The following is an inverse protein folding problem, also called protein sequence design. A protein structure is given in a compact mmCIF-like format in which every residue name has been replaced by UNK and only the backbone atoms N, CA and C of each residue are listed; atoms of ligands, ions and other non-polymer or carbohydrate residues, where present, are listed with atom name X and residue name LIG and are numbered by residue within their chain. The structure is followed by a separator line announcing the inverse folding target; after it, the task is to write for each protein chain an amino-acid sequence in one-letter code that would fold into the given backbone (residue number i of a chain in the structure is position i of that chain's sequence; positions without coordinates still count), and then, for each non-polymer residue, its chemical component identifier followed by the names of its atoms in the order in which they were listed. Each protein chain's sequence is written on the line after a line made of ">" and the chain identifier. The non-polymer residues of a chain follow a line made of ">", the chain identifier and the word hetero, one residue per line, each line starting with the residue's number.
data_IF_799564922545
#
_entry.id   IF_799564922545
#
_cell.length_a   1.000
_cell.length_b   1.000
_cell.length_c   1.000
_cell.angle_alpha   90.00
_cell.angle_beta   90.00
_cell.angle_gamma   90.00
#
_symmetry.space_group_name_H-M   'P 1'
#
loop_
_entity.id
_entity.type
_entity.pdbx_description
1 polymer ?
#
# COMPACT_ATOMS: atom_id res chain seq x y z
N UNK A 1 -17.51 12.70 38.88
CA UNK A 1 -18.43 11.61 38.74
C UNK A 1 -17.79 10.35 38.34
N UNK A 2 -17.83 9.44 38.55
CA UNK A 2 -16.86 8.24 38.04
C UNK A 2 -17.94 7.16 37.84
N UNK A 3 -18.00 6.66 36.68
CA UNK A 3 -19.40 5.75 36.05
C UNK A 3 -18.38 4.26 36.03
N UNK A 4 -19.59 3.57 37.40
CA UNK A 4 -19.12 2.21 37.66
C UNK A 4 -20.33 1.41 36.77
N UNK A 5 -20.88 1.75 36.18
CA UNK A 5 -22.05 0.80 35.40
C UNK A 5 -21.47 0.08 33.84
N UNK A 6 -21.21 -0.85 33.91
CA UNK A 6 -20.58 -1.49 32.94
C UNK A 6 -21.87 -1.22 31.66
N UNK A 7 -23.19 -1.08 31.78
CA UNK A 7 -23.91 -1.33 31.02
C UNK A 7 -24.10 -0.11 29.78
N UNK A 8 -23.77 0.70 30.82
CA UNK A 8 -23.61 2.38 30.19
C UNK A 8 -22.18 1.95 29.33
N UNK A 9 -20.79 1.77 30.53
CA UNK A 9 -19.76 1.86 29.42
C UNK A 9 -19.65 1.02 27.92
N UNK A 10 -20.56 -0.10 27.76
CA UNK A 10 -20.14 -1.06 27.16
C UNK A 10 -21.18 -0.13 25.43
N UNK A 11 -22.59 0.59 25.99
CA UNK A 11 -23.16 1.23 24.86
C UNK A 11 -22.77 2.48 24.24
N UNK A 12 -21.47 2.95 25.47
CA UNK A 12 -20.84 4.29 24.33
C UNK A 12 -19.70 3.58 23.91
N UNK A 13 -18.72 2.06 24.20
CA UNK A 13 -17.62 1.73 23.72
C UNK A 13 -18.53 1.54 22.14
N UNK A 14 -19.84 1.15 22.32
CA UNK A 14 -20.54 0.45 20.93
C UNK A 14 -20.56 1.68 20.36
N UNK A 15 -21.33 2.68 20.63
CA UNK A 15 -21.68 4.32 19.88
C UNK A 15 -20.67 4.94 19.31
N UNK A 16 -19.12 4.90 20.32
CA UNK A 16 -17.97 5.54 19.41
C UNK A 16 -17.52 4.71 18.74
N UNK A 17 -17.74 3.33 18.48
CA UNK A 17 -16.59 2.84 17.91
C UNK A 17 -17.38 1.75 16.60
N UNK A 18 -18.86 1.03 16.77
CA UNK A 18 -19.45 0.46 15.71
C UNK A 18 -20.67 1.42 15.23
N UNK A 19 -21.04 2.57 15.36
CA UNK A 19 -22.15 3.20 14.69
C UNK A 19 -21.72 3.73 13.45
N UNK A 20 -22.60 3.98 12.73
CA UNK A 20 -22.58 4.53 11.54
C UNK A 20 -22.44 5.85 11.03
N UNK A 21 -21.86 6.18 11.88
CA UNK A 21 -21.29 7.87 11.73
C UNK A 21 -19.65 7.56 12.72
N UNK A 22 -19.50 6.40 13.44
CA UNK A 22 -18.00 6.00 13.37
C UNK A 22 -17.85 5.30 12.61
N UNK A 23 -18.23 4.14 12.24
CA UNK A 23 -17.22 3.54 10.75
C UNK A 23 -16.34 2.56 11.12
N UNK A 24 -16.29 2.41 12.78
CA UNK A 24 -14.77 1.15 12.98
C UNK A 24 -13.96 1.62 13.08
N UNK A 25 -13.71 2.97 14.06
CA UNK A 25 -12.91 3.61 14.27
C UNK A 25 -11.48 3.13 14.38
N UNK A 26 -10.58 3.86 14.29
CA UNK A 26 -9.03 3.08 15.30
C UNK A 26 -9.44 3.63 17.10
N UNK A 27 -8.11 2.60 17.74
CA UNK A 27 -8.27 2.44 19.17
C UNK A 27 -8.33 4.20 19.94
N UNK A 28 -7.52 5.06 18.93
CA UNK A 28 -6.93 6.25 18.95
C UNK A 28 -7.93 6.84 19.03
N UNK A 29 -8.74 7.16 17.68
CA UNK A 29 -10.35 7.81 17.40
C UNK A 29 -11.24 7.22 18.30
N UNK A 30 -11.27 6.17 18.38
CA UNK A 30 -12.33 5.75 19.16
C UNK A 30 -12.20 6.21 21.03
N UNK A 31 -11.06 5.94 21.51
CA UNK A 31 -10.63 6.68 22.37
C UNK A 31 -10.68 8.23 22.93
N UNK A 32 -11.00 8.74 21.73
CA UNK A 32 -10.93 10.13 21.52
C UNK A 32 -12.52 10.84 21.83
N UNK A 33 -13.50 9.96 21.45
CA UNK A 33 -14.66 10.23 21.29
C UNK A 33 -15.26 10.00 22.61
N UNK A 34 -14.68 8.34 23.44
CA UNK A 34 -14.95 8.18 24.49
C UNK A 34 -14.60 9.26 25.53
N UNK A 35 -13.78 9.96 25.60
CA UNK A 35 -13.43 11.14 26.22
C UNK A 35 -14.30 11.86 26.48
N UNK A 36 -14.90 12.60 25.30
CA UNK A 36 -15.74 13.51 24.95
C UNK A 36 -17.03 13.51 26.20
N UNK A 37 -17.69 12.23 25.67
CA UNK A 37 -18.90 11.23 26.44
C UNK A 37 -19.07 11.27 27.68
N UNK A 38 -18.00 9.94 27.94
CA UNK A 38 -18.03 10.09 29.87
C UNK A 38 -16.94 9.57 30.61
N UNK A 39 -16.28 9.41 31.88
CA UNK A 39 -15.14 9.06 32.17
C UNK A 39 -15.34 8.04 32.75
N UNK A 40 -14.19 6.61 33.42
CA UNK A 40 -14.43 5.84 34.33
C UNK A 40 -12.73 5.62 34.58
N UNK A 41 -12.58 4.98 35.57
CA UNK A 41 -11.33 3.80 35.97
C UNK A 41 -10.60 2.95 34.69
N UNK A 42 -9.68 3.06 34.25
CA UNK A 42 -9.55 2.03 32.99
C UNK A 42 -10.16 2.36 31.47
N UNK A 43 -11.04 3.52 31.19
CA UNK A 43 -11.80 3.39 30.61
C UNK A 43 -10.41 3.76 29.18
N UNK A 44 -9.23 3.97 28.80
CA UNK A 44 -8.16 3.21 27.63
C UNK A 44 -8.14 1.48 27.51
N UNK A 45 -8.11 1.04 28.85
CA UNK A 45 -7.64 -0.25 28.42
C UNK A 45 -9.21 -0.71 28.12
N UNK A 46 -9.85 -0.57 28.32
CA UNK A 46 -11.64 -0.87 28.03
C UNK A 46 -11.78 -0.68 26.47
N UNK A 47 -11.18 0.39 25.80
CA UNK A 47 -11.40 1.18 24.22
C UNK A 47 -10.11 -0.01 23.81
N UNK A 48 -9.60 -0.18 24.32
CA UNK A 48 -7.98 -1.02 23.50
C UNK A 48 -8.81 -2.31 23.33
N UNK A 49 -9.39 -2.74 24.46
CA UNK A 49 -9.71 -4.48 24.37
C UNK A 49 -11.14 -4.53 23.53
N UNK A 50 -11.93 -3.59 23.35
CA UNK A 50 -13.29 -3.06 22.98
C UNK A 50 -13.01 -3.21 21.41
N UNK A 51 -12.03 -2.14 20.76
CA UNK A 51 -11.32 -2.37 19.28
C UNK A 51 -10.61 -3.48 18.74
N UNK A 52 -9.76 -4.20 19.85
CA UNK A 52 -9.37 -5.43 19.52
C UNK A 52 -10.46 -6.55 19.46
N UNK A 53 -11.32 -6.86 19.88
CA UNK A 53 -12.34 -7.34 19.93
C UNK A 53 -13.27 -7.38 18.61
N UNK A 54 -13.50 -6.30 17.80
CA UNK A 54 -14.09 -5.85 16.80
C UNK A 54 -13.57 -6.66 15.50
N UNK A 55 -14.20 -7.98 15.35
CA UNK A 55 -14.11 -8.67 14.03
C UNK A 55 -13.59 -7.80 12.28
N UNK A 56 -14.50 -7.12 12.27
CA UNK A 56 -14.60 -6.30 11.17
C UNK A 56 -13.69 -5.07 11.02
N UNK A 57 -12.97 -4.40 12.52
CA UNK A 57 -12.01 -3.74 12.23
C UNK A 57 -10.78 -4.76 12.20
N UNK A 58 -10.52 -5.63 12.55
CA UNK A 58 -9.52 -6.97 12.93
C UNK A 58 -9.17 -7.02 11.09
N UNK A 59 -10.04 -7.55 10.62
CA UNK A 59 -10.17 -7.82 9.38
C UNK A 59 -9.48 -6.95 8.35
N UNK A 60 -10.26 -6.13 8.31
CA UNK A 60 -9.88 -4.82 7.45
C UNK A 60 -8.56 -3.95 7.60
N UNK A 61 -7.85 -4.25 9.14
CA UNK A 61 -6.47 -3.43 9.73
C UNK A 61 -5.95 -4.89 9.13
N UNK A 62 -5.36 -4.60 7.77
CA UNK A 62 -3.93 -4.98 7.79
C UNK A 62 -2.65 -4.83 9.01
N UNK A 63 -1.87 -5.97 9.51
CA UNK A 63 -1.29 -5.66 10.16
C UNK A 63 0.16 -4.93 9.59
N UNK A 64 0.49 -3.65 10.11
CA UNK A 64 1.51 -2.55 9.49
C UNK A 64 2.43 -2.94 10.34
N UNK A 65 2.57 -3.95 11.55
CA UNK A 65 3.46 -3.74 12.70
C UNK A 65 4.62 -4.75 12.16
N UNK A 66 4.60 -5.26 11.34
CA UNK A 66 5.89 -6.98 10.77
C UNK A 66 6.93 -5.24 10.13
N UNK A 67 8.45 -5.07 10.98
CA UNK A 67 8.97 -4.72 10.34
C UNK A 67 9.40 -5.45 9.02
N UNK A 68 8.87 -4.30 7.94
CA UNK A 68 9.35 -4.93 6.45
C UNK A 68 11.28 -5.53 6.93
N UNK A 69 11.15 -6.99 6.41
CA UNK A 69 12.51 -7.43 6.79
C UNK A 69 13.21 -6.52 5.97
N UNK A 70 15.43 -6.55 6.19
CA UNK A 70 15.81 -5.85 5.38
C UNK A 70 15.76 -6.22 4.27
N UNK A 71 15.89 -5.10 3.05
CA UNK A 71 15.75 -5.49 1.60
C UNK A 71 16.76 -6.47 1.62
N UNK A 72 16.28 -7.40 0.84
CA UNK A 72 17.59 -7.99 0.49
C UNK A 72 18.58 -7.69 -0.69
N UNK A 73 19.98 -7.30 -0.59
CA UNK A 73 20.76 -6.75 -1.69
C UNK A 73 20.56 -7.45 -2.34
N UNK A 74 20.39 -7.42 -3.78
CA UNK A 74 20.49 -8.09 -4.88
C UNK A 74 22.29 -7.68 -5.00
N UNK A 75 22.44 -9.10 -5.91
CA UNK A 75 24.08 -8.92 -5.65
C UNK A 75 24.59 -7.61 -6.73
N UNK A 76 25.15 -6.64 -7.03
CA UNK A 76 26.19 -5.76 -8.22
C UNK A 76 26.72 -6.55 -9.48
N UNK A 77 26.02 -6.36 -10.30
CA UNK A 77 27.04 -6.69 -11.74
C UNK A 77 28.37 -6.50 -11.31
N UNK A 78 29.19 -7.33 -12.36
CA UNK A 78 30.76 -6.81 -12.40
C UNK A 78 31.05 -6.31 -13.17
N UNK A 79 30.08 -6.17 -14.46
CA UNK A 79 30.42 -5.60 -16.14
C UNK A 79 28.75 -5.20 -16.62
N UNK A 80 28.81 -4.19 -17.37
CA UNK A 80 27.92 -3.69 -18.09
C UNK A 80 26.94 -4.90 -19.01
N UNK A 81 25.69 -4.83 -18.93
CA UNK A 81 24.58 -5.76 -19.69
C UNK A 81 24.99 -7.12 -18.62
N UNK A 82 25.26 -7.26 -17.38
CA UNK A 82 25.36 -8.38 -16.79
C UNK A 82 23.97 -8.50 -16.25
N UNK A 83 23.30 -7.29 -15.89
CA UNK A 83 21.92 -7.55 -14.98
C UNK A 83 21.09 -6.52 -15.72
N UNK A 84 20.12 -6.28 -16.36
CA UNK A 84 19.54 -5.64 -16.87
C UNK A 84 17.86 -5.70 -16.35
N UNK A 85 17.35 -4.32 -15.65
CA UNK A 85 16.12 -4.15 -15.16
C UNK A 85 15.50 -4.09 -16.51
N UNK A 86 14.21 -4.60 -16.93
CA UNK A 86 13.09 -4.11 -17.78
C UNK A 86 11.73 -3.76 -17.62
N UNK A 87 11.02 -2.88 -17.66
CA UNK A 87 9.71 -1.96 -17.28
C UNK A 87 8.45 -1.35 -18.69
N UNK A 88 7.74 -1.11 -18.01
CA UNK A 88 6.68 -0.77 -18.92
C UNK A 88 5.91 0.52 -18.63
N UNK A 89 6.02 1.94 -18.97
CA UNK A 89 5.94 2.99 -18.66
C UNK A 89 4.45 2.50 -19.90
N UNK A 90 3.08 2.40 -19.17
CA UNK A 90 1.72 2.55 -19.73
C UNK A 90 0.75 3.43 -19.47
N UNK A 91 -0.46 3.61 -20.48
CA UNK A 91 -1.66 4.50 -20.16
C UNK A 91 -1.07 5.86 -20.18
N UNK A 92 0.11 6.20 -21.55
CA UNK A 92 0.04 7.53 -22.07
C UNK A 92 -1.02 8.07 -23.21
N UNK A 93 -0.85 9.01 -23.52
CA UNK A 93 -1.86 9.55 -25.04
C UNK A 93 -1.23 9.01 -26.27
N UNK A 94 -1.83 8.90 -27.30
CA UNK A 94 -0.96 8.48 -28.40
C UNK A 94 0.11 9.42 -28.85
N UNK A 95 0.74 8.81 -29.49
CA UNK A 95 1.62 10.19 -30.01
C UNK A 95 2.72 10.23 -31.17
N UNK A 96 3.09 11.07 -32.06
CA UNK A 96 3.88 10.49 -32.98
C UNK A 96 3.27 9.93 -33.89
N UNK A 97 4.33 9.78 -35.32
CA UNK A 97 3.73 9.13 -36.40
C UNK A 97 2.92 7.79 -36.24
N UNK A 98 3.40 6.96 -35.41
CA UNK A 98 2.97 5.67 -35.23
C UNK A 98 1.82 5.06 -33.75
N UNK A 99 1.21 6.47 -33.20
CA UNK A 99 0.49 6.30 -32.06
C UNK A 99 1.04 5.44 -31.24
N UNK A 100 2.09 5.66 -31.16
CA UNK A 100 2.93 5.09 -29.40
C UNK A 100 2.26 5.80 -28.25
N UNK A 101 2.05 4.56 -27.22
CA UNK A 101 0.81 5.13 -26.13
C UNK A 101 1.83 4.11 -24.82
N UNK A 102 3.01 3.84 -24.91
CA UNK A 102 3.70 3.24 -23.62
C UNK A 102 5.08 3.61 -24.09
N UNK A 103 5.65 3.27 -23.31
CA UNK A 103 7.32 2.98 -22.98
C UNK A 103 8.01 1.73 -22.63
N UNK A 104 8.71 1.09 -23.38
CA UNK A 104 9.88 0.05 -23.03
C UNK A 104 11.07 0.63 -22.31
N UNK A 105 11.41 0.39 -20.67
CA UNK A 105 12.53 1.32 -20.75
C UNK A 105 13.32 -0.11 -20.00
N UNK A 106 14.49 -0.40 -20.89
CA UNK A 106 15.67 -0.85 -19.97
C UNK A 106 17.01 -0.25 -19.81
N UNK A 107 17.07 -0.84 -18.21
CA UNK A 107 19.04 -0.14 -17.64
C UNK A 107 19.59 -0.96 -17.51
N UNK A 108 20.24 -0.76 -18.10
CA UNK A 108 21.33 -1.78 -17.63
C UNK A 108 22.03 -1.03 -16.07
N UNK A 109 21.60 -2.19 -15.49
CA UNK A 109 21.98 -1.84 -13.26
C UNK A 109 23.76 -1.92 -13.33
N UNK A 110 24.56 -1.92 -13.88
CA UNK A 110 25.98 -1.46 -14.21
C UNK A 110 25.80 0.14 -14.28
N UNK A 111 26.08 0.42 -15.01
CA UNK A 111 26.03 1.72 -15.37
C UNK A 111 24.79 2.48 -15.22
N UNK A 112 23.44 2.39 -15.01
CA UNK A 112 22.39 2.90 -14.53
C UNK A 112 22.18 3.53 -15.61
N UNK A 113 22.37 2.94 -16.83
CA UNK A 113 22.19 4.22 -17.86
C UNK A 113 20.58 3.59 -18.50
N UNK A 114 19.44 4.37 -18.88
CA UNK A 114 18.47 3.86 -19.30
C UNK A 114 18.52 4.14 -20.72
N UNK A 115 17.80 3.11 -21.69
CA UNK A 115 17.53 3.24 -23.03
C UNK A 115 15.75 3.05 -22.93
N UNK A 116 15.23 3.83 -23.50
CA UNK A 116 13.79 3.89 -23.51
C UNK A 116 13.27 4.36 -25.03
N UNK A 117 12.38 3.31 -25.04
CA UNK A 117 12.10 2.71 -26.50
C UNK A 117 10.19 3.09 -26.71
N UNK A 118 9.72 3.48 -27.54
CA UNK A 118 8.46 3.97 -27.86
C UNK A 118 7.68 2.26 -27.77
N UNK A 119 6.77 2.10 -27.52
CA UNK A 119 6.15 0.69 -28.04
C UNK A 119 4.34 0.77 -27.80
N UNK A 120 3.75 -0.38 -27.87
CA UNK A 120 2.34 -0.26 -27.48
C UNK A 120 2.40 -0.72 -26.06
N UNK A 121 1.34 -0.77 -25.26
CA UNK A 121 0.67 -0.81 -24.49
C UNK A 121 0.05 -2.66 -24.47
N UNK A 122 -0.05 -3.24 -25.84
CA UNK A 122 -0.98 -4.29 -26.14
C UNK A 122 0.33 -4.94 -27.09
N UNK A 123 1.55 -4.75 -26.97
CA UNK A 123 2.68 -5.39 -27.64
C UNK A 123 2.97 -6.30 -27.02
N UNK A 124 2.66 -7.58 -28.41
CA UNK A 124 3.18 -9.00 -27.79
C UNK A 124 4.74 -9.44 -27.08
N UNK A 125 5.09 -10.55 -26.77
CA UNK A 125 6.21 -11.03 -26.64
C UNK A 125 7.20 -11.40 -27.50
N UNK A 126 6.92 -11.30 -28.38
CA UNK A 126 7.29 -11.54 -29.80
C UNK A 126 7.62 -9.54 -30.09
N UNK A 127 6.46 -8.85 -30.34
CA UNK A 127 6.87 -7.83 -30.87
C UNK A 127 7.62 -6.59 -29.55
N UNK A 128 7.59 -7.18 -28.37
CA UNK A 128 9.19 -6.97 -27.38
C UNK A 128 10.61 -7.35 -27.87
N UNK A 129 10.54 -8.75 -28.11
CA UNK A 129 11.57 -9.80 -28.12
C UNK A 129 12.34 -8.72 -29.82
N UNK A 130 11.61 -8.67 -30.58
CA UNK A 130 11.58 -8.12 -31.91
C UNK A 130 12.33 -6.81 -31.94
N UNK A 131 11.58 -5.85 -30.77
CA UNK A 131 11.81 -4.01 -30.22
C UNK A 131 13.30 -4.22 -29.78
N UNK A 132 13.47 -5.27 -29.01
CA UNK A 132 14.64 -5.47 -28.43
C UNK A 132 15.96 -5.49 -29.05
N UNK A 133 15.60 -6.66 -29.51
CA UNK A 133 16.91 -7.05 -30.75
C UNK A 133 17.21 -6.21 -31.62
N UNK A 134 15.97 -5.08 -32.19
CA UNK A 134 16.37 -4.42 -33.28
C UNK A 134 17.25 -3.07 -32.67
N UNK A 135 17.24 -2.66 -31.38
CA UNK A 135 17.21 -1.68 -30.67
C UNK A 135 18.43 -1.44 -29.63
N UNK A 136 18.78 -2.43 -29.33
CA UNK A 136 19.42 -2.76 -27.71
C UNK A 136 20.48 -3.94 -28.02
N UNK A 137 20.65 -5.06 -28.88
CA UNK A 137 21.35 -5.97 -29.69
C UNK A 137 22.34 -5.02 -30.71
#
# INVERSE_FOLDING_TARGET
>A
MTVEDRSLINLVLKECHLSSFSGHLSEDRTGEKVKTCIWWPVWQKDVAEYCKTCDRSQKANNSTGKRLGNMMKIQEPSRPWEIAYMDWVTGLPPGGDRSYNAFLVIVDRFSKTPIVLPCHKDDTAMDTALLIWNRVV
#
